data_IF_373737603847
#
_entry.id   IF_373737603847
#
_cell.length_a   1.000
_cell.length_b   1.000
_cell.length_c   1.000
_cell.angle_alpha   90.00
_cell.angle_beta   90.00
_cell.angle_gamma   90.00
#
_symmetry.space_group_name_H-M   'P 1'
#
loop_
_entity.id
_entity.type
_entity.pdbx_description
1 polymer ?
#
# COMPACT_ATOMS: atom_id res chain seq x y z
N UNK A 1 5.15 16.55 1.73
CA UNK A 1 4.45 15.80 0.25
C UNK A 1 4.54 16.75 -0.84
N UNK A 2 4.87 15.86 -2.10
CA UNK A 2 5.42 16.35 -3.31
C UNK A 2 5.12 17.55 -3.78
N UNK A 3 4.28 18.64 -3.13
CA UNK A 3 3.98 19.89 -3.45
C UNK A 3 5.05 20.54 -2.93
N UNK A 4 5.36 20.17 -1.23
CA UNK A 4 6.21 21.13 -1.10
C UNK A 4 7.89 20.92 -1.40
N UNK A 5 8.03 19.73 -2.40
CA UNK A 5 9.21 19.64 -3.13
C UNK A 5 9.30 20.40 -4.12
N UNK A 6 7.76 20.48 -4.80
CA UNK A 6 8.12 21.98 -5.87
C UNK A 6 8.30 22.98 -5.46
N UNK A 7 7.84 23.24 -4.17
CA UNK A 7 8.17 24.65 -3.83
C UNK A 7 9.61 24.76 -3.27
N UNK A 8 10.24 23.67 -2.55
CA UNK A 8 11.56 23.67 -2.19
C UNK A 8 12.68 23.73 -3.39
N UNK A 9 11.81 23.57 -4.93
CA UNK A 9 13.10 23.59 -5.57
C UNK A 9 12.98 24.54 -6.68
N UNK A 10 11.58 25.08 -6.72
CA UNK A 10 11.19 26.27 -7.97
C UNK A 10 10.83 27.76 -7.11
N UNK A 11 10.67 27.45 -5.98
CA UNK A 11 10.15 28.51 -5.16
C UNK A 11 8.36 28.63 -5.21
N UNK A 12 8.08 29.61 -4.84
CA UNK A 12 6.61 30.19 -4.15
C UNK A 12 6.52 31.15 -5.71
N UNK A 13 5.63 30.18 -6.57
CA UNK A 13 5.59 30.94 -7.73
C UNK A 13 4.37 30.62 -7.88
N UNK A 14 2.96 31.94 -8.35
CA UNK A 14 1.92 31.96 -8.81
C UNK A 14 1.65 30.63 -9.56
N UNK A 15 0.01 30.42 -9.62
CA UNK A 15 -0.07 28.78 -10.35
C UNK A 15 0.45 29.67 -12.13
N UNK A 16 0.06 30.47 -12.39
CA UNK A 16 -0.17 30.80 -13.95
C UNK A 16 1.23 30.99 -14.15
N UNK A 17 2.39 31.52 -13.54
CA UNK A 17 3.63 31.79 -14.23
C UNK A 17 4.48 30.27 -14.19
N UNK A 18 4.16 29.14 -13.56
CA UNK A 18 5.13 27.70 -13.91
C UNK A 18 5.02 27.51 -15.13
N UNK A 19 6.41 27.63 -15.80
CA UNK A 19 6.67 27.40 -17.20
C UNK A 19 7.31 25.77 -17.24
N UNK A 20 7.47 25.65 -18.67
CA UNK A 20 8.31 24.65 -19.16
C UNK A 20 9.57 23.84 -18.45
N UNK A 21 10.17 25.27 -18.77
CA UNK A 21 11.51 25.78 -18.50
C UNK A 21 11.94 25.06 -17.05
N UNK A 22 10.87 25.71 -16.13
CA UNK A 22 11.09 25.31 -14.12
C UNK A 22 10.50 23.80 -13.93
N UNK A 23 9.91 23.10 -14.76
CA UNK A 23 9.52 21.92 -14.52
C UNK A 23 10.78 21.17 -15.15
N UNK A 24 11.23 21.71 -15.93
CA UNK A 24 13.01 20.58 -16.37
C UNK A 24 13.92 20.87 -15.82
N UNK A 25 13.79 22.00 -14.85
CA UNK A 25 14.31 22.06 -13.53
C UNK A 25 14.27 21.72 -12.38
N UNK A 26 12.87 21.21 -12.21
CA UNK A 26 11.59 20.36 -11.42
C UNK A 26 12.82 18.96 -11.50
N UNK A 27 12.54 18.62 -12.52
CA UNK A 27 12.15 17.15 -13.14
C UNK A 27 14.42 16.54 -13.04
N UNK A 28 14.84 17.60 -13.39
CA UNK A 28 16.62 17.54 -13.21
C UNK A 28 17.10 17.35 -11.66
N UNK A 29 16.25 18.42 -11.02
CA UNK A 29 16.72 18.48 -9.73
C UNK A 29 16.14 17.14 -8.79
N UNK A 30 14.89 17.23 -9.23
CA UNK A 30 14.36 15.49 -8.31
C UNK A 30 14.85 14.15 -8.62
N UNK A 31 15.56 13.91 -9.95
CA UNK A 31 16.06 12.81 -10.06
C UNK A 31 17.08 12.51 -9.69
N UNK A 32 18.07 13.56 -9.18
CA UNK A 32 19.16 13.24 -8.39
C UNK A 32 19.11 13.07 -6.62
N UNK A 33 17.93 13.12 -5.81
CA UNK A 33 17.59 13.13 -4.75
C UNK A 33 17.32 12.16 -4.20
N UNK A 34 17.95 11.52 -3.15
CA UNK A 34 17.64 10.31 -2.63
C UNK A 34 16.41 9.90 -2.27
N UNK A 35 16.10 8.37 -2.29
CA UNK A 35 14.84 7.94 -1.36
C UNK A 35 14.79 8.64 0.12
N UNK A 36 13.37 8.50 0.20
CA UNK A 36 13.12 8.64 1.59
C UNK A 36 13.49 10.43 2.00
N UNK A 37 14.06 11.28 1.10
CA UNK A 37 14.61 12.80 1.42
C UNK A 37 13.58 13.29 2.70
N UNK A 38 12.39 13.37 3.30
CA UNK A 38 11.64 13.81 4.09
C UNK A 38 12.16 12.98 5.87
N UNK A 39 12.93 11.98 5.74
CA UNK A 39 13.61 11.13 6.91
C UNK A 39 14.69 12.09 6.94
N UNK A 40 15.56 13.26 6.33
CA UNK A 40 16.34 13.65 6.65
C UNK A 40 15.93 14.77 7.36
N UNK A 41 16.19 14.89 8.37
CA UNK A 41 15.94 15.96 8.91
C UNK A 41 17.59 16.75 9.29
N UNK A 42 16.86 18.26 8.92
CA UNK A 42 18.05 19.70 8.95
C UNK A 42 19.57 19.37 7.80
N UNK A 43 18.92 18.69 6.84
CA UNK A 43 19.57 18.66 5.84
C UNK A 43 19.71 19.61 4.38
N UNK A 44 20.03 20.08 3.78
CA UNK A 44 19.80 21.19 2.50
C UNK A 44 19.76 20.14 1.43
N UNK A 45 18.99 20.66 0.40
CA UNK A 45 18.49 19.22 -0.65
C UNK A 45 20.18 19.43 -1.45
N UNK A 46 21.35 20.49 -1.62
CA UNK A 46 22.40 20.22 -2.08
C UNK A 46 23.41 19.28 -1.70
N UNK A 47 23.31 19.50 -0.09
CA UNK A 47 23.83 18.58 0.73
C UNK A 47 23.61 17.04 0.69
N UNK A 48 22.16 16.69 0.50
CA UNK A 48 21.43 15.88 0.49
C UNK A 48 21.40 15.09 -1.16
N UNK A 49 21.89 15.86 -2.32
CA UNK A 49 22.22 15.38 -3.43
C UNK A 49 23.90 15.13 -3.41
N UNK A 50 24.75 15.40 -2.89
CA UNK A 50 25.48 15.76 -2.94
C UNK A 50 26.22 14.38 -2.12
N UNK A 51 25.30 13.66 -0.91
CA UNK A 51 25.69 12.69 -0.44
C UNK A 51 24.89 11.28 -0.63
N UNK A 52 24.02 11.14 -1.47
CA UNK A 52 23.08 10.78 -1.83
C UNK A 52 23.91 9.21 -2.66
N UNK A 53 23.83 8.09 -2.25
CA UNK A 53 24.41 6.79 -2.35
C UNK A 53 23.56 6.31 -3.61
N UNK A 54 22.02 6.28 -3.43
CA UNK A 54 20.89 6.06 -4.32
C UNK A 54 20.24 7.09 -4.53
N UNK A 55 19.49 7.73 -6.02
CA UNK A 55 18.50 7.92 -6.08
C UNK A 55 16.87 7.79 -6.25
N UNK A 56 16.24 8.68 -6.68
CA UNK A 56 14.78 8.15 -6.39
C UNK A 56 14.72 7.38 -7.43
N UNK A 57 13.95 6.48 -7.74
CA UNK A 57 13.69 5.73 -8.67
C UNK A 57 12.75 6.44 -9.79
N UNK A 58 12.63 6.24 -11.62
CA UNK A 58 12.07 6.83 -12.39
C UNK A 58 10.35 6.38 -12.14
N UNK A 59 10.24 5.61 -11.49
CA UNK A 59 8.49 5.29 -10.94
C UNK A 59 8.30 6.46 -9.97
N UNK A 60 9.04 6.52 -8.97
CA UNK A 60 8.68 7.85 -7.93
C UNK A 60 8.66 9.00 -8.47
N UNK A 61 9.17 9.72 -9.38
CA UNK A 61 9.33 10.57 -10.02
C UNK A 61 8.27 10.52 -10.55
N UNK A 62 7.82 9.55 -11.89
CA UNK A 62 6.88 9.45 -12.07
C UNK A 62 5.88 9.82 -11.54
N UNK A 63 5.42 9.21 -10.26
CA UNK A 63 4.04 9.16 -9.53
C UNK A 63 4.28 11.07 -8.85
N UNK A 64 5.31 11.58 -8.49
CA UNK A 64 5.38 13.03 -8.50
C UNK A 64 4.79 13.92 -9.40
N UNK A 65 5.36 13.56 -10.74
CA UNK A 65 4.52 14.33 -12.26
C UNK A 65 3.29 14.15 -12.35
N UNK A 66 2.89 12.79 -11.55
CA UNK A 66 1.32 12.41 -11.80
C UNK A 66 0.11 13.08 -10.74
N UNK A 67 1.19 13.56 -9.38
CA UNK A 67 0.23 13.95 -8.51
C UNK A 67 0.38 15.24 -9.04
N UNK A 68 1.26 16.17 -9.12
CA UNK A 68 1.64 17.79 -9.65
C UNK A 68 0.49 18.19 -10.66
N UNK A 69 0.90 17.12 -12.09
CA UNK A 69 -0.13 16.96 -13.04
C UNK A 69 -1.84 16.88 -12.63
N UNK A 70 -2.07 16.37 -12.00
CA UNK A 70 -3.27 15.89 -11.27
C UNK A 70 -3.83 17.79 -10.68
N UNK A 71 -3.76 18.07 -9.93
CA UNK A 71 -3.59 19.46 -9.58
C UNK A 71 -3.70 20.64 -10.51
N UNK A 72 -2.78 20.86 -11.42
CA UNK A 72 -2.00 21.85 -12.56
C UNK A 72 -3.53 21.45 -13.45
N UNK A 73 -3.69 20.55 -13.54
CA UNK A 73 -4.90 20.08 -14.03
C UNK A 73 -6.65 20.37 -14.19
N UNK A 74 -6.37 20.25 -12.53
CA UNK A 74 -7.82 21.32 -12.21
C UNK A 74 -7.52 22.46 -12.23
N UNK A 75 -6.47 23.48 -11.48
CA UNK A 75 -6.05 24.83 -11.96
C UNK A 75 -6.74 24.89 -13.79
N UNK A 76 -6.12 23.91 -14.36
CA UNK A 76 -6.25 24.55 -15.84
C UNK A 76 -7.75 24.78 -15.93
N UNK A 77 -8.57 23.92 -15.41
CA UNK A 77 -10.28 23.64 -15.51
C UNK A 77 -10.72 24.73 -14.61
N UNK A 78 -10.21 25.08 -13.84
CA UNK A 78 -10.91 26.37 -12.84
C UNK A 78 -10.67 27.72 -13.67
N UNK A 79 -9.52 28.04 -14.69
CA UNK A 79 -9.24 29.08 -15.46
C UNK A 79 -7.87 29.71 -14.97
N UNK A 80 -7.41 28.89 -13.60
CA UNK A 80 -6.08 29.87 -12.82
C UNK A 80 -4.74 29.92 -13.66
N UNK A 81 -4.92 28.61 -14.52
CA UNK A 81 -3.76 28.89 -15.61
C UNK A 81 -4.17 28.18 -16.99
N UNK A 82 -3.31 28.47 -18.21
CA UNK A 82 -3.49 28.13 -19.82
C UNK A 82 -4.03 27.33 -19.82
N UNK A 83 -2.07 26.13 -19.38
CA UNK A 83 -2.04 24.72 -19.91
C UNK A 83 -1.13 24.43 -18.35
N UNK A 84 -1.22 22.95 -18.70
CA UNK A 84 -0.57 22.23 -17.42
C UNK A 84 0.93 21.99 -17.56
N UNK A 85 1.80 22.34 -16.90
CA UNK A 85 3.13 22.83 -17.19
C UNK A 85 3.89 21.40 -16.88
N UNK A 86 3.27 20.31 -16.44
CA UNK A 86 3.68 18.84 -16.25
C UNK A 86 3.78 18.25 -17.37
N UNK A 87 2.55 18.50 -18.50
CA UNK A 87 2.03 17.70 -19.84
C UNK A 87 3.46 17.17 -20.27
N UNK A 88 3.75 15.90 -21.03
CA UNK A 88 4.93 15.31 -21.65
C UNK A 88 6.23 15.25 -20.78
N UNK A 89 6.42 15.48 -19.01
CA UNK A 89 7.31 15.61 -18.45
C UNK A 89 7.73 13.87 -17.96
N UNK A 90 6.99 13.04 -17.79
CA UNK A 90 7.18 11.88 -17.13
C UNK A 90 8.50 11.28 -18.14
N UNK A 91 9.21 10.47 -17.68
CA UNK A 91 10.25 9.82 -18.24
C UNK A 91 9.71 8.75 -18.78
N UNK A 92 10.18 7.91 -19.92
CA UNK A 92 9.93 6.87 -20.20
C UNK A 92 10.49 5.86 -19.40
N UNK A 93 9.90 4.84 -19.53
CA UNK A 93 10.25 3.44 -18.92
C UNK A 93 10.82 2.45 -19.52
N UNK A 94 12.24 2.03 -19.48
CA UNK A 94 12.84 0.93 -20.86
C UNK A 94 11.92 -0.24 -20.45
N UNK A 95 11.75 -0.75 -19.41
CA UNK A 95 10.95 -1.76 -18.80
C UNK A 95 9.77 -1.94 -18.61
N UNK A 96 8.60 -2.81 -18.69
CA UNK A 96 7.26 -3.20 -17.98
C UNK A 96 7.72 -2.47 -16.34
N UNK A 97 6.82 -1.55 -15.91
CA UNK A 97 6.48 -1.95 -14.40
C UNK A 97 6.31 -3.08 -13.67
N UNK A 98 5.84 -4.08 -13.86
CA UNK A 98 5.08 -5.24 -13.92
C UNK A 98 6.50 -6.40 -13.92
N UNK A 99 7.07 -5.96 -14.86
CA UNK A 99 8.55 -6.91 -14.78
C UNK A 99 10.02 -5.80 -13.95
N UNK A 100 9.62 -5.25 -12.62
CA UNK A 100 10.08 -4.71 -11.89
C UNK A 100 9.90 -5.54 -10.37
N UNK A 101 8.60 -6.23 -10.58
CA UNK A 101 8.39 -7.26 -9.51
C UNK A 101 8.57 -8.66 -9.30
N UNK A 102 9.67 -9.29 -9.17
CA UNK A 102 9.41 -10.93 -8.81
C UNK A 102 8.41 -11.42 -8.68
N UNK A 103 7.12 -12.48 -8.72
CA UNK A 103 6.79 -13.43 -8.03
C UNK A 103 7.88 -14.04 -6.75
N UNK A 104 6.84 -14.51 -6.14
CA UNK A 104 7.32 -15.48 -4.61
C UNK A 104 7.44 -16.55 -5.62
N UNK A 105 8.77 -17.50 -5.33
CA UNK A 105 9.58 -18.97 -5.66
C UNK A 105 8.84 -20.03 -4.48
N UNK A 106 8.65 -20.96 -5.03
CA UNK A 106 8.13 -22.20 -3.93
C UNK A 106 9.60 -22.11 -2.79
N UNK A 107 10.55 -21.94 -3.24
CA UNK A 107 12.12 -21.64 -2.02
C UNK A 107 11.11 -20.41 -1.25
N UNK A 108 10.98 -19.33 -1.62
CA UNK A 108 10.76 -18.04 -0.63
C UNK A 108 9.44 -18.61 0.42
N UNK A 109 8.15 -19.46 -0.20
CA UNK A 109 6.78 -19.28 0.13
C UNK A 109 7.69 -20.64 1.42
N UNK A 110 8.43 -22.07 1.05
CA UNK A 110 8.99 -22.35 1.75
C UNK A 110 9.34 -21.99 2.81
N UNK A 111 10.20 -20.76 3.13
CA UNK A 111 11.32 -20.09 3.98
C UNK A 111 10.26 -19.48 4.63
N UNK A 112 9.43 -18.72 4.05
CA UNK A 112 8.35 -17.94 4.80
C UNK A 112 7.04 -19.03 6.05
N UNK A 113 7.13 -20.19 5.72
CA UNK A 113 6.23 -20.91 5.98
C UNK A 113 7.28 -21.74 7.08
N UNK A 114 8.49 -21.88 7.15
CA UNK A 114 9.76 -22.57 7.79
C UNK A 114 9.84 -21.65 9.50
N UNK A 115 9.19 -20.72 9.33
CA UNK A 115 9.59 -19.76 10.66
C UNK A 115 8.59 -19.99 11.35
N UNK A 116 9.47 -19.51 13.05
CA UNK A 116 9.17 -20.61 14.61
C UNK A 116 7.63 -20.03 14.69
N UNK A 117 6.70 -19.08 13.88
CA UNK A 117 5.38 -18.93 13.96
C UNK A 117 4.87 -19.86 12.74
N UNK A 118 4.76 -20.49 12.59
CA UNK A 118 4.10 -21.68 11.88
C UNK A 118 4.87 -23.22 12.22
N UNK A 119 6.01 -22.90 12.85
CA UNK A 119 6.42 -24.70 13.03
C UNK A 119 6.13 -25.13 14.63
N UNK A 120 5.49 -24.04 15.33
CA UNK A 120 5.21 -24.72 16.31
C UNK A 120 5.79 -25.08 17.77
N UNK A 121 7.19 -23.87 17.84
CA UNK A 121 7.72 -23.92 19.08
C UNK A 121 7.33 -22.42 19.50
N UNK A 122 6.70 -22.90 20.97
CA UNK A 122 6.59 -22.45 22.18
C UNK A 122 6.76 -21.02 22.67
N UNK A 123 7.09 -19.81 21.80
CA UNK A 123 5.72 -19.16 21.78
C UNK A 123 4.61 -18.47 21.07
N UNK A 124 3.70 -19.00 21.34
CA UNK A 124 1.88 -19.09 20.95
C UNK A 124 1.85 -17.23 20.04
N UNK A 125 2.32 -17.36 19.15
CA UNK A 125 1.98 -16.09 17.77
C UNK A 125 0.93 -15.58 18.05
N UNK A 126 0.34 -14.41 18.01
CA UNK A 126 -0.74 -13.72 17.90
C UNK A 126 -1.38 -14.24 16.41
N UNK A 127 -2.90 -14.34 16.47
CA UNK A 127 -3.51 -15.05 16.00
C UNK A 127 -3.38 -14.62 14.22
N UNK A 128 -3.31 -12.91 14.39
CA UNK A 128 -2.59 -12.33 12.95
C UNK A 128 -1.52 -13.14 12.28
N UNK A 129 -0.84 -13.14 13.19
CA UNK A 129 0.88 -13.40 12.55
C UNK A 129 0.95 -14.50 11.84
N UNK A 130 -0.18 -15.43 12.45
CA UNK A 130 0.08 -16.95 11.91
C UNK A 130 -1.16 -17.48 10.63
N UNK A 131 -2.15 -16.29 10.98
CA UNK A 131 -3.12 -16.39 9.70
C UNK A 131 -3.42 -15.49 8.37
N UNK A 132 -2.59 -14.16 8.71
CA UNK A 132 -2.82 -13.19 7.85
C UNK A 132 -2.07 -13.81 6.73
N UNK A 133 -0.59 -14.15 6.94
CA UNK A 133 0.38 -14.71 5.21
C UNK A 133 -0.13 -16.28 4.90
N UNK A 134 -0.75 -16.55 5.42
CA UNK A 134 -1.66 -18.12 4.93
C UNK A 134 -2.93 -17.60 4.21
N UNK A 135 -3.73 -16.71 5.05
CA UNK A 135 -4.83 -15.76 4.07
C UNK A 135 -4.36 -15.11 2.95
N UNK A 136 -3.32 -14.46 3.37
CA UNK A 136 -2.78 -13.88 1.75
C UNK A 136 -2.37 -14.89 0.74
N UNK A 137 -2.03 -15.57 0.90
CA UNK A 137 -1.44 -16.59 0.40
C UNK A 137 -2.67 -17.68 -0.88
N UNK A 138 -3.66 -18.03 0.21
CA UNK A 138 -4.38 -18.55 -0.42
C UNK A 138 -5.87 -18.35 -1.19
N UNK A 139 -5.76 -16.59 -0.88
CA UNK A 139 -7.21 -15.82 -1.18
C UNK A 139 -6.46 -14.84 -2.27
N UNK A 140 -5.17 -14.10 -2.23
CA UNK A 140 -4.68 -13.32 -3.22
C UNK A 140 -5.43 -11.81 -2.48
N UNK A 141 -5.97 -11.48 -1.46
CA UNK A 141 -6.91 -10.45 -0.99
C UNK A 141 -5.73 -9.35 -0.50
N UNK A 142 -5.97 -8.50 -0.60
CA UNK A 142 -5.11 -7.09 0.09
C UNK A 142 -4.89 -7.72 1.78
N UNK A 143 -4.08 -6.68 1.90
CA UNK A 143 -3.74 -7.29 3.51
C UNK A 143 -4.74 -6.44 4.42
N UNK A 144 -5.34 -5.37 4.09
CA UNK A 144 -6.09 -4.54 5.09
C UNK A 144 -7.24 -5.47 4.51
N UNK A 145 -7.93 -6.09 3.57
CA UNK A 145 -9.11 -7.04 3.74
C UNK A 145 -8.79 -7.79 4.16
N UNK A 146 -8.00 -8.61 4.58
CA UNK A 146 -8.11 -9.91 5.34
C UNK A 146 -8.21 -9.11 7.04
N UNK A 147 -7.05 -7.90 7.37
CA UNK A 147 -6.83 -7.64 8.99
C UNK A 147 -8.06 -7.47 9.35
N UNK A 148 -8.73 -6.37 8.49
CA UNK A 148 -10.21 -6.11 9.02
C UNK A 148 -11.29 -7.35 8.78
N UNK A 149 -11.08 -8.43 8.08
CA UNK A 149 -12.28 -9.11 8.74
C UNK A 149 -12.88 -9.41 10.32
N UNK A 150 -14.49 -9.73 10.06
CA UNK A 150 -14.97 -10.53 11.14
C UNK A 150 -15.63 -11.75 10.71
N UNK A 151 -15.91 -12.21 11.92
CA UNK A 151 -16.66 -13.36 11.86
C UNK A 151 -17.81 -13.50 10.97
N UNK A 152 -18.75 -12.54 11.25
CA UNK A 152 -19.40 -12.36 10.39
C UNK A 152 -19.42 -12.53 8.82
N UNK A 153 -18.02 -12.28 8.11
CA UNK A 153 -17.72 -12.37 7.12
C UNK A 153 -17.22 -13.82 6.44
N UNK A 154 -17.30 -14.88 7.25
CA UNK A 154 -17.06 -16.03 7.07
C UNK A 154 -18.35 -16.56 7.00
N UNK A 155 -18.74 -17.00 5.70
CA UNK A 155 -20.45 -17.43 5.30
C UNK A 155 -20.51 -18.99 4.55
N UNK A 156 -21.11 -19.70 4.63
CA UNK A 156 -21.65 -20.88 3.64
C UNK A 156 -22.55 -20.46 2.63
N UNK A 157 -21.83 -20.62 1.04
CA UNK A 157 -22.99 -20.03 0.16
C UNK A 157 -23.03 -21.41 -0.59
N UNK A 158 -24.10 -21.84 -1.23
CA UNK A 158 -24.32 -22.96 -1.38
C UNK A 158 -23.42 -24.33 -0.93
N UNK A 159 -23.44 -24.43 0.10
CA UNK A 159 -23.00 -25.28 1.25
C UNK A 159 -21.00 -25.27 1.13
N UNK A 160 -20.77 -24.23 0.61
CA UNK A 160 -19.20 -23.89 0.29
C UNK A 160 -18.49 -22.90 1.12
N UNK A 161 -17.80 -23.25 2.13
CA UNK A 161 -17.35 -22.04 3.28
C UNK A 161 -16.55 -21.19 2.29
N UNK A 162 -16.82 -19.89 2.42
CA UNK A 162 -16.43 -18.85 1.43
C UNK A 162 -15.84 -17.20 2.70
N UNK A 163 -15.20 -16.20 2.40
CA UNK A 163 -14.94 -15.19 3.15
C UNK A 163 -15.15 -14.31 2.06
N UNK A 164 -16.64 -13.54 3.39
CA UNK A 164 -16.47 -12.29 2.03
C UNK A 164 -16.19 -11.34 2.16
N UNK A 165 -15.21 -10.83 1.46
CA UNK A 165 -14.84 -9.43 1.49
C UNK A 165 -15.42 -8.06 1.31
N UNK A 166 -15.97 -7.64 2.25
CA UNK A 166 -17.11 -6.28 2.30
C UNK A 166 -16.60 -5.28 3.05
N UNK A 167 -17.56 -4.15 3.28
CA UNK A 167 -17.65 -3.00 3.62
C UNK A 167 -18.68 -2.84 4.64
N UNK A 168 -19.15 -3.84 5.50
CA UNK A 168 -20.20 -3.76 5.66
C UNK A 168 -20.10 -3.17 7.57
N UNK A 169 -19.59 -3.66 8.46
CA UNK A 169 -18.62 -3.64 9.64
C UNK A 169 -18.44 -2.44 9.42
N UNK A 170 -18.62 -1.50 10.97
CA UNK A 170 -17.77 -0.33 11.80
C UNK A 170 -16.06 -0.32 11.43
N UNK A 171 -15.18 0.33 10.72
CA UNK A 171 -14.27 0.44 10.53
C UNK A 171 -13.63 -0.54 9.29
N UNK A 172 -14.85 -1.48 8.46
CA UNK A 172 -14.24 -1.81 7.23
C UNK A 172 -14.12 -0.61 6.16
N UNK A 173 -13.81 -0.70 5.18
CA UNK A 173 -13.07 -0.46 4.20
C UNK A 173 -12.81 -0.90 2.64
N UNK A 174 -13.63 -0.58 1.76
CA UNK A 174 -13.09 -1.28 0.17
C UNK A 174 -12.10 -0.16 -0.47
N UNK A 175 -10.98 -0.57 -1.00
CA UNK A 175 -10.55 0.90 -2.24
C UNK A 175 -11.63 0.98 -3.44
N UNK A 176 -12.53 0.00 -3.50
CA UNK A 176 -13.48 0.55 -4.42
C UNK A 176 -15.02 -0.53 -4.05
N UNK A 177 -16.04 -0.12 -4.62
CA UNK A 177 -17.06 -0.75 -3.96
C UNK A 177 -16.89 -2.60 -5.25
N UNK A 178 -15.95 -2.13 -6.36
CA UNK A 178 -16.20 -3.49 -7.36
C UNK A 178 -14.99 -4.56 -6.47
N UNK A 179 -14.52 -4.05 -5.26
CA UNK A 179 -13.89 -5.03 -4.65
C UNK A 179 -14.26 -6.14 -3.71
N UNK A 180 -15.86 -5.60 -3.34
CA UNK A 180 -16.39 -7.13 -2.93
C UNK A 180 -16.79 -7.93 -3.83
N UNK A 181 -16.45 -9.13 -2.86
CA UNK A 181 -16.58 -10.70 -3.67
C UNK A 181 -16.28 -11.59 -2.60
N UNK A 182 -17.08 -12.62 -2.53
CA UNK A 182 -17.02 -13.89 -2.33
C UNK A 182 -15.53 -14.56 -2.82
N UNK A 183 -14.65 -15.28 -1.26
CA UNK A 183 -13.48 -16.22 -1.71
C UNK A 183 -14.00 -17.32 -1.29
N UNK A 184 -13.94 -18.20 -1.82
CA UNK A 184 -13.96 -19.93 -1.07
C UNK A 184 -12.69 -19.85 -0.66
N UNK A 185 -13.35 -20.71 1.00
CA UNK A 185 -11.95 -21.06 1.64
C UNK A 185 -11.63 -22.26 1.27
N UNK A 186 -9.78 -22.28 0.48
CA UNK A 186 -9.20 -23.53 0.33
C UNK A 186 -8.95 -24.48 1.51
N UNK A 187 -9.05 -25.81 0.83
CA UNK A 187 -8.58 -27.06 1.65
C UNK A 187 -7.65 -26.46 2.65
N UNK A 188 -6.49 -26.74 2.00
CA UNK A 188 -5.47 -26.34 3.02
C UNK A 188 -5.57 -25.50 4.48
N UNK A 189 -6.49 -24.36 4.04
CA UNK A 189 -6.72 -23.60 4.94
C UNK A 189 -7.68 -24.36 6.49
N UNK A 190 -9.06 -25.04 5.62
CA UNK A 190 -9.58 -26.00 6.57
C UNK A 190 -8.84 -27.14 7.19
N UNK A 191 -8.08 -27.49 6.47
CA UNK A 191 -6.66 -28.36 7.39
C UNK A 191 -6.22 -28.32 8.40
N UNK A 192 -5.51 -26.85 8.16
CA UNK A 192 -4.95 -26.25 9.42
C UNK A 192 -5.69 -25.18 10.54
N UNK A 193 -7.23 -25.74 10.37
CA UNK A 193 -8.20 -25.58 11.45
C UNK A 193 -8.21 -23.85 11.55
N UNK A 194 -8.46 -23.64 9.96
CA UNK A 194 -9.17 -22.26 10.43
C UNK A 194 -10.40 -21.77 10.14
N UNK A 195 -11.09 -22.93 10.39
CA UNK A 195 -13.03 -22.53 10.80
C UNK A 195 -13.11 -22.91 12.07
N UNK A 196 -12.08 -23.65 13.02
CA UNK A 196 -11.99 -23.81 13.97
C UNK A 196 -11.25 -22.84 14.93
N UNK A 197 -10.43 -22.13 14.46
CA UNK A 197 -9.96 -20.62 14.68
C UNK A 197 -11.17 -19.48 15.25
N UNK A 198 -11.84 -19.37 13.69
CA UNK A 198 -13.14 -18.48 13.23
C UNK A 198 -14.19 -19.48 14.30
N UNK A 199 -14.43 -20.66 14.85
CA UNK A 199 -15.26 -20.67 15.79
C UNK A 199 -14.89 -20.68 17.07
N UNK A 200 -13.84 -20.68 17.64
CA UNK A 200 -13.46 -20.85 19.51
C UNK A 200 -13.20 -19.47 19.74
N UNK A 201 -13.00 -18.65 18.47
CA UNK A 201 -12.95 -17.07 18.72
C UNK A 201 -14.38 -16.94 19.13
N UNK A 202 -15.31 -17.33 18.73
CA UNK A 202 -16.84 -17.06 19.27
C UNK A 202 -16.91 -16.96 20.80
N UNK A 203 -16.24 -17.86 21.94
CA UNK A 203 -16.06 -17.42 23.07
C UNK A 203 -15.39 -16.24 23.84
N UNK A 204 -15.05 -15.42 22.93
CA UNK A 204 -13.99 -14.09 23.08
C UNK A 204 -14.84 -13.20 22.74
N UNK A 205 -15.95 -12.29 23.57
CA UNK A 205 -16.61 -11.43 23.02
C UNK A 205 -16.69 -10.50 22.08
N UNK A 206 -15.57 -10.54 21.00
CA UNK A 206 -14.89 -9.64 20.04
C UNK A 206 -15.81 -10.58 18.93
N UNK A 207 -16.31 -9.24 17.98
CA UNK A 207 -16.18 -9.74 16.61
C UNK A 207 -15.85 -9.89 15.53
N UNK A 208 -14.33 -9.04 15.50
CA UNK A 208 -13.20 -9.13 14.74
C UNK A 208 -12.56 -10.30 14.90
N UNK A 209 -12.26 -11.15 14.06
CA UNK A 209 -10.92 -12.03 13.61
C UNK A 209 -9.76 -11.92 13.89
N UNK A 210 -9.17 -10.08 13.91
CA UNK A 210 -7.71 -10.40 14.60
C UNK A 210 -8.05 -8.48 15.21
N UNK A 211 -8.73 -9.07 16.66
CA UNK A 211 -9.07 -7.78 17.49
C UNK A 211 -8.11 -7.04 18.35
N UNK A 212 -6.53 -7.59 18.19
CA UNK A 212 -5.15 -6.89 18.54
C UNK A 212 -4.67 -6.26 17.62
N UNK A 213 -4.95 -6.38 16.23
CA UNK A 213 -4.68 -4.99 14.81
C UNK A 213 -5.62 -3.85 15.76
N UNK A 214 -4.63 -2.62 15.53
CA UNK A 214 -5.37 -1.32 15.78
C UNK A 214 -5.57 -0.72 15.04
N UNK A 215 -6.45 0.13 14.68
CA UNK A 215 -7.08 0.65 13.51
C UNK A 215 -6.25 1.98 13.61
N UNK A 216 -5.47 2.50 12.30
CA UNK A 216 -4.77 3.55 11.97
C UNK A 216 -5.90 4.18 10.36
N UNK A 217 -5.96 6.01 11.08
CA UNK A 217 -6.93 6.46 10.15
C UNK A 217 -6.89 6.54 8.48
N UNK A 218 -4.86 6.11 8.36
CA UNK A 218 -4.39 6.76 7.13
C UNK A 218 -4.59 5.09 6.47
N UNK A 219 -3.83 4.12 7.41
CA UNK A 219 -3.44 3.11 7.20
C UNK A 219 -4.90 1.60 7.17
N UNK A 220 -5.68 1.93 8.22
CA UNK A 220 -6.43 0.96 8.44
C UNK A 220 -6.30 -0.01 9.53
N UNK A 221 -6.20 -1.09 9.66
CA UNK A 221 -5.81 -2.29 10.12
C UNK A 221 -4.07 -2.90 9.82
N UNK A 222 -3.84 -2.34 8.97
CA UNK A 222 -2.59 -2.80 7.97
C UNK A 222 -1.53 -2.57 8.62
N UNK A 223 -1.68 -1.54 9.43
CA UNK A 223 -0.52 -1.11 10.17
C UNK A 223 0.42 -2.32 11.39
N UNK A 224 1.43 -2.51 10.95
CA UNK A 224 2.28 -3.24 11.94
C UNK A 224 1.92 -2.52 13.19
N UNK A 225 1.96 -3.62 14.61
CA UNK A 225 1.53 -2.97 16.24
C UNK A 225 2.99 -2.80 15.90
N UNK A 226 2.95 -0.93 16.76
CA UNK A 226 3.82 -0.42 17.18
C UNK A 226 4.55 -1.48 19.02
#
# INVERSE_FOLDING_TARGET
GVANLLYQIIGDVPVDEYSRVMMQTFKSTALKLPPRLNQLENISMEDAIAQAKTTISVITFNNYVKDLSTVFSFAVRAGYCERNPFDGLKVKLKVKVSSLRSRFTNNDVDTIFSTEIHTHNEKTPKDYQYWLPLLGLYTGARLNELSQLYRSDIVVVNGIDCLHIQAVNSGQRLKSPSSERLIPIHSKLKTLGFLNFVTSSKKKSKQRLFPELSYHKYHGYSATPS
#
